data_IF_165110478757
#
_entry.id   IF_165110478757
#
_cell.length_a   1.000
_cell.length_b   1.000
_cell.length_c   1.000
_cell.angle_alpha   90.00
_cell.angle_beta   90.00
_cell.angle_gamma   90.00
#
_symmetry.space_group_name_H-M   'P 1'
#
loop_
_entity.id
_entity.type
_entity.pdbx_description
1 polymer ?
#
# COMPACT_ATOMS: atom_id res chain seq x y z
N UNK A 1 41.32 -26.74 -20.10
CA UNK A 1 42.04 -25.39 -20.99
C UNK A 1 41.86 -24.43 -20.42
N UNK A 2 43.92 -24.11 -20.05
CA UNK A 2 44.24 -22.60 -19.14
C UNK A 2 43.77 -21.45 -19.94
N UNK A 3 42.45 -20.66 -19.36
CA UNK A 3 42.47 -19.34 -19.77
C UNK A 3 43.19 -18.33 -19.81
N UNK A 4 43.79 -18.02 -20.68
CA UNK A 4 45.40 -16.75 -20.36
C UNK A 4 44.56 -15.82 -19.67
N UNK A 5 45.27 -14.59 -19.04
CA UNK A 5 45.08 -13.68 -18.41
C UNK A 5 44.46 -12.64 -19.47
N UNK A 6 44.89 -12.43 -19.93
CA UNK A 6 44.48 -11.39 -21.60
C UNK A 6 43.34 -12.17 -22.04
N UNK A 7 42.89 -13.34 -21.76
CA UNK A 7 41.88 -13.41 -22.60
C UNK A 7 40.82 -13.28 -21.65
N UNK A 8 41.07 -13.47 -19.93
CA UNK A 8 40.04 -12.75 -19.07
C UNK A 8 39.75 -11.37 -19.37
N UNK A 9 40.70 -10.61 -19.23
CA UNK A 9 41.01 -8.99 -19.41
C UNK A 9 40.25 -8.47 -20.73
N UNK A 10 40.33 -9.54 -21.87
CA UNK A 10 39.37 -9.27 -23.32
C UNK A 10 37.77 -9.59 -23.24
N UNK A 11 37.42 -10.82 -22.09
CA UNK A 11 36.38 -11.02 -21.82
C UNK A 11 35.58 -9.98 -21.10
N UNK A 12 36.20 -9.37 -19.98
CA UNK A 12 35.88 -8.44 -19.16
C UNK A 12 35.68 -7.28 -19.87
N UNK A 13 36.36 -6.50 -20.43
CA UNK A 13 36.53 -5.49 -21.39
C UNK A 13 35.24 -5.48 -22.26
N UNK A 14 34.84 -6.57 -22.94
CA UNK A 14 33.94 -7.18 -24.06
C UNK A 14 32.52 -6.53 -23.05
N UNK A 15 32.41 -7.51 -22.21
CA UNK A 15 31.25 -7.43 -21.13
C UNK A 15 31.11 -5.89 -20.18
N UNK A 16 32.30 -5.17 -20.34
CA UNK A 16 32.05 -3.93 -19.80
C UNK A 16 31.64 -2.62 -21.07
N UNK A 17 32.47 -2.66 -22.12
CA UNK A 17 31.74 -2.48 -22.62
C UNK A 17 30.14 -2.57 -23.64
N UNK A 18 29.69 -4.34 -22.82
CA UNK A 18 28.51 -3.90 -23.74
C UNK A 18 27.21 -3.29 -21.76
N UNK A 19 27.75 -3.67 -21.16
CA UNK A 19 27.32 -2.61 -19.76
C UNK A 19 27.37 -1.32 -20.17
N UNK A 20 28.01 -0.42 -21.06
CA UNK A 20 28.08 0.77 -21.08
C UNK A 20 27.07 1.24 -21.61
N UNK A 21 25.94 1.77 -20.57
CA UNK A 21 24.92 2.33 -21.16
C UNK A 21 24.79 3.38 -22.87
N UNK A 22 24.34 3.11 -23.61
CA UNK A 22 24.01 4.42 -24.55
C UNK A 22 23.52 5.16 -23.92
N UNK A 23 23.94 6.29 -23.78
CA UNK A 23 23.00 7.62 -23.34
C UNK A 23 22.25 7.90 -24.49
N UNK A 24 21.39 7.22 -24.56
CA UNK A 24 20.12 7.73 -25.66
C UNK A 24 19.14 8.85 -24.57
N UNK A 25 19.71 10.16 -24.51
CA UNK A 25 19.21 11.53 -23.93
C UNK A 25 17.77 11.58 -25.49
N UNK A 26 16.93 10.82 -25.30
CA UNK A 26 15.65 11.27 -25.47
C UNK A 26 15.32 12.24 -24.53
N UNK A 27 15.07 13.45 -24.11
CA UNK A 27 14.90 14.61 -23.39
C UNK A 27 13.57 14.49 -23.66
N UNK A 28 12.89 14.16 -23.37
CA UNK A 28 11.08 13.89 -23.37
C UNK A 28 10.96 15.38 -23.13
N UNK A 29 10.63 16.23 -23.69
CA UNK A 29 10.12 17.87 -23.39
C UNK A 29 9.27 17.96 -22.59
N UNK A 30 9.82 18.28 -21.11
CA UNK A 30 8.58 18.48 -20.01
C UNK A 30 8.12 19.55 -20.95
N UNK A 31 6.36 19.77 -20.54
CA UNK A 31 5.35 20.25 -20.74
C UNK A 31 6.09 22.04 -19.97
N UNK A 32 4.83 22.76 -20.46
CA UNK A 32 4.72 23.96 -19.98
C UNK A 32 3.77 24.01 -18.28
N UNK A 33 3.05 23.03 -18.40
CA UNK A 33 1.65 22.81 -17.70
C UNK A 33 1.42 21.38 -17.28
N UNK A 34 1.10 21.25 -16.28
CA UNK A 34 0.68 20.13 -15.79
C UNK A 34 -1.06 20.45 -15.24
N UNK A 35 -2.19 19.05 -15.92
CA UNK A 35 -2.89 19.11 -15.19
C UNK A 35 -3.13 18.27 -13.34
N UNK A 36 -4.05 19.21 -12.43
CA UNK A 36 -4.24 18.19 -11.57
C UNK A 36 -5.94 18.12 -10.63
N UNK A 37 -6.17 17.10 -10.74
CA UNK A 37 -7.49 16.53 -10.32
C UNK A 37 -7.59 17.16 -8.63
N UNK A 38 -7.70 18.67 -8.44
CA UNK A 38 -8.03 19.14 -7.15
C UNK A 38 -9.27 18.94 -6.47
N UNK A 39 -9.37 18.25 -5.01
CA UNK A 39 -10.40 19.02 -4.26
C UNK A 39 -10.27 19.92 -3.77
N UNK A 40 -11.47 20.48 -4.13
CA UNK A 40 -11.37 21.58 -3.78
C UNK A 40 -12.88 22.32 -2.67
N UNK A 41 -13.97 21.09 -2.27
CA UNK A 41 -15.11 21.10 -1.55
C UNK A 41 -15.15 20.10 -1.60
N UNK A 42 -15.87 19.66 -0.24
CA UNK A 42 -16.45 18.03 -0.08
C UNK A 42 -17.55 17.53 -1.38
N UNK A 43 -16.55 16.46 -1.43
CA UNK A 43 -17.61 16.03 -2.84
C UNK A 43 -17.00 16.75 -4.51
N UNK A 44 -16.41 17.32 -4.27
CA UNK A 44 -16.17 18.37 -5.45
C UNK A 44 -14.79 18.06 -5.91
N UNK A 45 -14.52 17.71 -6.94
CA UNK A 45 -12.86 17.46 -7.57
C UNK A 45 -12.91 18.56 -9.00
N UNK A 46 -12.13 19.38 -9.33
CA UNK A 46 -12.09 19.87 -10.09
C UNK A 46 -10.65 19.75 -11.39
N UNK A 47 -10.51 19.55 -12.30
CA UNK A 47 -9.48 19.39 -13.09
C UNK A 47 -9.00 20.77 -13.45
N UNK A 48 -7.61 21.53 -12.72
CA UNK A 48 -6.69 22.44 -12.71
C UNK A 48 -5.89 22.38 -14.01
N UNK A 49 -5.86 23.45 -13.97
CA UNK A 49 -4.06 23.27 -14.93
C UNK A 49 -3.15 24.71 -14.33
N UNK A 50 -1.75 23.86 -13.92
CA UNK A 50 -0.94 25.08 -13.10
C UNK A 50 0.69 24.67 -13.91
N UNK A 51 1.43 25.55 -13.98
CA UNK A 51 2.94 25.52 -15.03
C UNK A 51 3.50 24.77 -13.84
N UNK A 52 4.30 23.80 -14.76
CA UNK A 52 4.92 22.83 -13.87
C UNK A 52 6.54 23.84 -13.18
N UNK A 53 6.53 23.76 -11.94
CA UNK A 53 7.65 24.60 -11.07
C UNK A 53 8.90 24.57 -11.76
N UNK A 54 10.07 24.87 -11.55
CA UNK A 54 11.63 24.95 -11.77
C UNK A 54 11.54 23.41 -10.91
N UNK A 55 12.37 22.35 -11.87
CA UNK A 55 12.35 21.46 -11.08
C UNK A 55 14.42 21.67 -10.60
N UNK A 56 14.35 21.81 -8.54
CA UNK A 56 15.50 21.83 -8.06
C UNK A 56 16.34 21.06 -8.45
N UNK A 57 18.10 21.46 -7.41
CA UNK A 57 18.78 20.33 -7.37
C UNK A 57 18.68 19.16 -6.98
N UNK A 58 17.90 19.32 -6.14
CA UNK A 58 16.89 17.95 -5.24
C UNK A 58 15.82 17.18 -5.21
N UNK A 59 15.10 17.85 -6.57
CA UNK A 59 13.75 17.32 -7.17
C UNK A 59 13.39 16.35 -8.18
N UNK A 60 12.75 15.53 -8.25
CA UNK A 60 12.00 15.10 -9.53
C UNK A 60 10.56 15.30 -9.92
N UNK A 61 10.68 15.74 -11.21
CA UNK A 61 9.58 15.51 -11.84
C UNK A 61 9.11 14.09 -12.63
N UNK A 62 8.51 13.49 -12.30
CA UNK A 62 7.47 11.81 -12.87
C UNK A 62 6.41 12.43 -13.55
N UNK A 63 5.91 12.34 -14.65
CA UNK A 63 4.98 11.90 -15.40
C UNK A 63 4.15 10.62 -15.16
N UNK A 64 3.22 10.84 -14.04
CA UNK A 64 1.94 10.05 -13.69
C UNK A 64 1.70 9.18 -14.78
N UNK A 65 1.71 7.28 -14.55
CA UNK A 65 0.93 7.00 -14.97
C UNK A 65 0.02 6.25 -14.65
N UNK A 66 -0.44 5.99 -13.01
CA UNK A 66 -1.79 5.98 -12.24
C UNK A 66 -1.52 6.21 -11.29
N UNK A 67 -2.64 5.75 -10.55
CA UNK A 67 -2.86 6.01 -9.22
C UNK A 67 -3.65 4.99 -8.47
N UNK A 68 -3.76 4.67 -7.36
CA UNK A 68 -4.92 3.72 -6.50
C UNK A 68 -5.78 4.72 -5.93
N UNK A 69 -7.25 4.34 -5.94
CA UNK A 69 -8.17 5.21 -4.72
C UNK A 69 -8.02 4.12 -3.56
N UNK A 70 -7.36 5.33 -2.40
CA UNK A 70 -7.80 4.79 -1.02
C UNK A 70 -9.01 4.92 -0.31
N UNK A 71 -9.39 4.44 0.87
CA UNK A 71 -9.87 4.65 1.79
C UNK A 71 -9.86 6.23 2.44
N UNK A 72 -8.83 6.33 2.72
CA UNK A 72 -8.24 8.24 3.36
C UNK A 72 -9.00 9.02 1.82
N UNK A 73 -8.81 8.63 0.75
CA UNK A 73 -9.08 9.74 -0.77
C UNK A 73 -10.69 9.79 -0.68
N UNK A 74 -10.72 9.04 -0.30
CA UNK A 74 -12.78 8.85 -0.21
C UNK A 74 -12.94 9.39 0.57
N UNK A 75 -12.64 9.33 2.05
CA UNK A 75 -12.80 10.40 3.94
C UNK A 75 -12.69 12.02 3.05
N UNK A 76 -11.63 11.85 2.88
CA UNK A 76 -11.06 13.42 2.50
C UNK A 76 -12.18 13.89 1.61
N UNK A 77 -12.36 12.84 0.24
CA UNK A 77 -13.63 13.55 -0.85
C UNK A 77 -15.15 13.63 0.52
N UNK A 78 -15.42 12.70 0.82
CA UNK A 78 -16.68 13.00 1.73
C UNK A 78 -17.17 14.52 2.55
N UNK A 79 -15.66 14.62 3.50
CA UNK A 79 -16.11 15.99 4.77
C UNK A 79 -15.18 16.60 5.14
N UNK A 80 -13.56 16.44 4.81
CA UNK A 80 -12.12 17.02 5.02
C UNK A 80 -12.06 16.43 6.22
N UNK A 81 -11.75 15.43 6.80
CA UNK A 81 -11.51 14.70 8.07
C UNK A 81 -10.62 15.33 8.82
N UNK A 82 -9.21 16.18 7.60
CA UNK A 82 -7.77 16.49 8.11
C UNK A 82 -7.49 17.89 7.84
N UNK A 83 -8.67 18.49 7.32
CA UNK A 83 -8.66 19.49 7.25
C UNK A 83 -7.92 20.45 5.98
N UNK A 84 -7.69 19.66 5.20
CA UNK A 84 -6.32 19.64 4.07
C UNK A 84 -6.91 20.46 2.63
N UNK A 85 -8.15 20.40 2.75
CA UNK A 85 -8.98 21.06 1.87
C UNK A 85 -8.48 22.97 1.08
N UNK A 86 -8.17 22.98 0.38
CA UNK A 86 -7.74 22.59 -0.98
C UNK A 86 -6.69 21.22 -1.01
N UNK A 87 -6.87 20.36 -1.89
CA UNK A 87 -5.99 19.20 -2.31
C UNK A 87 -5.70 18.81 -3.04
N UNK A 88 -4.60 17.99 -4.37
CA UNK A 88 -4.47 17.46 -4.71
C UNK A 88 -4.31 15.83 -4.58
N UNK A 89 -5.44 15.18 -4.33
CA UNK A 89 -5.05 13.78 -3.56
C UNK A 89 -4.66 12.27 -4.73
N UNK A 90 -4.59 11.72 -3.80
CA UNK A 90 -3.84 10.67 -4.84
C UNK A 90 -2.25 10.03 -3.85
N UNK A 91 -2.18 9.19 -3.15
CA UNK A 91 -1.32 8.41 -2.84
C UNK A 91 -0.49 7.40 -3.17
N UNK A 92 -0.83 6.10 -3.71
CA UNK A 92 -0.69 5.32 -4.47
C UNK A 92 -0.28 5.03 -5.88
N UNK A 93 0.71 5.97 -5.99
CA UNK A 93 0.94 6.50 -7.21
C UNK A 93 1.93 6.36 -7.85
N UNK A 94 2.21 5.86 -8.84
CA UNK A 94 3.60 5.76 -9.84
C UNK A 94 3.67 6.65 -10.99
N UNK A 95 5.13 6.54 -11.81
CA UNK A 95 4.94 7.10 -13.19
C UNK A 95 6.49 7.13 -13.56
N UNK A 96 6.66 7.59 -14.58
CA UNK A 96 8.01 8.09 -15.26
C UNK A 96 8.35 9.29 -14.59
N UNK A 97 9.95 8.78 -14.43
CA UNK A 97 10.98 9.94 -13.99
C UNK A 97 11.40 11.44 -15.35
N UNK A 98 10.65 12.24 -15.40
CA UNK A 98 10.97 12.96 -16.81
C UNK A 98 11.86 13.82 -16.53
N UNK A 99 12.24 14.72 -15.34
CA UNK A 99 13.28 15.22 -15.21
C UNK A 99 14.26 14.76 -13.93
N UNK A 100 15.38 14.70 -13.55
CA UNK A 100 15.83 14.58 -12.31
C UNK A 100 16.98 15.79 -11.89
N UNK A 101 16.98 16.45 -10.32
CA UNK A 101 17.69 17.30 -10.34
C UNK A 101 19.66 16.34 -10.03
N UNK A 102 20.24 17.28 -10.09
CA UNK A 102 21.43 17.04 -10.31
C UNK A 102 22.65 16.21 -9.06
N UNK A 103 22.00 16.45 -7.49
CA UNK A 103 22.13 15.87 -6.58
C UNK A 103 21.61 14.76 -6.57
N UNK A 104 20.52 14.53 -7.04
CA UNK A 104 19.91 12.75 -6.93
C UNK A 104 20.82 11.78 -7.71
N UNK A 105 21.39 11.00 -7.07
CA UNK A 105 22.45 9.67 -7.80
C UNK A 105 21.55 8.41 -7.49
N UNK A 106 20.73 8.07 -6.59
CA UNK A 106 20.22 6.81 -5.88
C UNK A 106 18.87 7.13 -5.13
N UNK A 107 17.74 6.49 -5.26
CA UNK A 107 16.70 6.37 -5.02
C UNK A 107 17.13 6.12 -3.00
N UNK A 108 15.96 6.34 -2.46
CA UNK A 108 15.69 5.85 -1.13
C UNK A 108 16.73 4.12 -0.68
N UNK A 109 16.34 3.27 -1.54
CA UNK A 109 16.97 1.86 -0.91
C UNK A 109 18.97 2.19 -1.54
N UNK A 110 19.26 3.13 -2.19
CA UNK A 110 20.30 3.30 -2.76
C UNK A 110 20.33 2.97 -4.07
N UNK A 111 19.37 2.12 -4.55
CA UNK A 111 19.62 1.69 -6.27
C UNK A 111 20.03 3.45 -6.88
N UNK A 112 20.68 3.12 -8.23
CA UNK A 112 21.19 4.23 -8.86
C UNK A 112 19.33 4.96 -9.81
N UNK A 113 19.44 5.97 -9.88
CA UNK A 113 18.05 6.58 -10.49
C UNK A 113 18.73 7.36 -11.80
N UNK A 114 17.82 7.50 -12.37
CA UNK A 114 18.11 8.40 -13.94
C UNK A 114 16.84 9.40 -14.47
N UNK A 115 16.59 9.49 -15.51
CA UNK A 115 15.45 10.00 -16.21
C UNK A 115 15.01 8.64 -17.30
N UNK A 116 13.73 8.36 -17.15
CA UNK A 116 12.97 7.16 -17.76
C UNK A 116 13.10 6.06 -16.76
N UNK A 117 13.33 6.18 -15.79
CA UNK A 117 12.69 4.90 -14.85
C UNK A 117 11.60 4.90 -14.03
N UNK A 118 11.24 3.87 -13.70
CA UNK A 118 9.57 4.04 -13.12
C UNK A 118 9.60 4.22 -11.78
N UNK A 119 9.12 5.16 -10.84
CA UNK A 119 8.92 5.12 -9.09
C UNK A 119 7.53 5.56 -8.88
N UNK A 120 8.26 4.75 -7.43
CA UNK A 120 6.83 4.95 -6.56
C UNK A 120 7.56 6.50 -5.31
N UNK A 121 6.49 6.67 -4.87
CA UNK A 121 6.65 7.47 -3.53
C UNK A 121 6.13 6.67 -1.85
N UNK A 122 6.93 7.13 -0.94
CA UNK A 122 6.56 6.36 0.34
C UNK A 122 6.29 7.72 1.40
N UNK A 123 6.33 7.59 2.49
CA UNK A 123 6.39 8.28 3.52
C UNK A 123 7.29 9.20 3.76
N UNK A 124 6.78 10.87 3.94
CA UNK A 124 7.65 11.28 4.49
C UNK A 124 7.72 12.01 5.98
N UNK A 125 9.54 12.14 5.92
CA UNK A 125 9.48 11.89 7.39
C UNK A 125 10.72 13.28 7.63
N UNK A 126 9.98 13.88 9.07
CA UNK A 126 10.60 15.38 9.17
C UNK A 126 12.47 15.25 9.66
N UNK A 127 12.28 14.22 10.02
CA UNK A 127 14.29 13.46 10.13
C UNK A 127 15.09 14.23 11.58
N UNK A 128 13.69 14.47 12.68
CA UNK A 128 13.95 15.75 13.66
C UNK A 128 13.20 15.66 15.04
N UNK A 129 12.52 14.83 14.74
CA UNK A 129 11.58 14.78 16.19
C UNK A 129 12.21 13.24 17.18
N UNK A 130 11.61 12.63 17.73
CA UNK A 130 12.19 11.51 18.72
C UNK A 130 12.33 10.47 17.96
N UNK A 131 11.14 9.95 17.66
CA UNK A 131 11.17 8.79 16.28
C UNK A 131 12.28 8.71 15.25
N UNK A 132 11.91 9.70 14.44
CA UNK A 132 13.42 9.74 13.55
C UNK A 132 15.21 10.17 13.58
N UNK A 133 14.95 10.44 15.31
CA UNK A 133 16.32 10.62 15.52
C UNK A 133 16.34 8.97 16.32
N UNK A 134 15.53 8.70 16.53
CA UNK A 134 16.16 7.32 17.77
C UNK A 134 15.20 6.25 17.08
N UNK A 135 14.53 6.11 16.10
CA UNK A 135 14.30 4.47 15.38
C UNK A 135 13.76 5.29 13.88
N UNK A 136 15.24 5.38 13.13
CA UNK A 136 14.87 5.98 11.90
C UNK A 136 14.18 4.78 10.71
N UNK A 137 13.99 3.62 11.46
CA UNK A 137 13.16 2.58 10.23
C UNK A 137 11.74 2.66 11.04
N UNK A 138 11.22 3.17 11.74
CA UNK A 138 10.14 3.51 11.71
C UNK A 138 9.31 4.98 11.37
N UNK A 139 9.51 5.40 10.19
CA UNK A 139 9.21 6.64 10.17
C UNK A 139 7.54 6.74 9.66
N UNK A 140 6.88 5.74 9.30
CA UNK A 140 5.44 5.75 9.62
C UNK A 140 5.00 6.31 11.09
N UNK A 141 6.07 6.58 12.29
CA UNK A 141 5.66 7.03 13.68
C UNK A 141 6.14 8.54 14.05
N UNK A 142 7.01 8.76 12.56
CA UNK A 142 6.90 10.73 12.46
C UNK A 142 6.32 11.48 12.88
N UNK A 143 6.07 12.39 14.00
CA UNK A 143 5.22 13.12 14.47
C UNK A 143 4.52 14.46 13.81
N UNK A 144 4.99 14.62 12.53
CA UNK A 144 5.05 15.25 11.11
C UNK A 144 5.05 14.52 10.22
N UNK A 145 4.62 13.22 10.46
CA UNK A 145 4.98 12.62 8.54
C UNK A 145 3.74 13.21 7.70
N UNK A 146 4.45 13.63 6.80
CA UNK A 146 4.14 13.76 5.24
C UNK A 146 3.73 12.75 4.50
N UNK A 147 2.73 12.42 3.75
CA UNK A 147 2.71 11.44 2.38
C UNK A 147 2.24 12.27 1.00
N UNK A 148 2.65 12.22 -0.17
CA UNK A 148 2.35 12.74 -1.23
C UNK A 148 0.92 12.51 -1.66
N UNK A 149 0.12 13.48 -1.86
CA UNK A 149 -1.60 13.59 -2.04
C UNK A 149 -2.14 13.63 -0.95
N UNK A 150 -1.43 14.00 0.62
CA UNK A 150 -2.30 14.68 1.56
C UNK A 150 -1.62 15.63 1.89
N UNK A 151 -0.97 16.39 1.14
CA UNK A 151 -0.16 18.29 1.16
C UNK A 151 -1.19 18.60 1.01
N UNK A 152 -1.61 19.84 1.84
CA UNK A 152 -2.39 21.10 1.45
C UNK A 152 -1.68 21.81 0.44
N UNK A 153 -2.44 22.44 -0.75
CA UNK A 153 -2.21 22.92 -1.93
C UNK A 153 -1.17 24.42 -1.54
N UNK A 154 -0.33 24.45 -2.10
CA UNK A 154 0.85 25.28 -2.27
C UNK A 154 0.90 26.13 -3.59
N UNK A 155 0.73 27.29 -3.72
CA UNK A 155 0.74 28.16 -4.86
C UNK A 155 2.92 27.60 -5.56
N UNK A 156 3.60 27.16 -4.10
CA UNK A 156 5.07 27.17 -4.76
C UNK A 156 5.00 25.74 -5.19
N UNK A 157 3.97 25.01 -5.09
CA UNK A 157 4.87 23.30 -5.48
C UNK A 157 2.80 23.06 -5.42
N UNK A 158 2.44 23.38 -6.63
CA UNK A 158 0.70 22.55 -6.89
C UNK A 158 1.04 21.35 -7.39
N UNK A 159 1.86 20.51 -7.52
CA UNK A 159 2.29 19.44 -8.09
C UNK A 159 2.52 18.02 -6.74
N UNK A 160 1.52 17.92 -5.40
CA UNK A 160 1.78 17.47 -4.61
C UNK A 160 1.22 16.06 -4.34
N UNK A 161 0.16 15.64 -5.31
CA UNK A 161 -0.48 14.71 -5.19
C UNK A 161 -0.27 13.89 -6.70
N UNK A 162 -1.34 12.63 -6.97
CA UNK A 162 -1.19 12.00 -7.65
C UNK A 162 -1.87 11.46 -8.45
N UNK A 163 -3.49 12.07 -8.07
CA UNK A 163 -4.18 12.07 -9.11
C UNK A 163 -3.90 13.74 -9.94
N UNK A 164 -2.71 13.45 -10.71
CA UNK A 164 -2.55 14.93 -11.60
C UNK A 164 -1.47 14.25 -12.58
N UNK A 165 -1.31 15.20 -13.60
CA UNK A 165 -0.75 14.26 -14.82
C UNK A 165 0.66 14.49 -14.58
N UNK A 166 1.25 15.26 -13.66
CA UNK A 166 2.57 15.28 -13.41
C UNK A 166 2.57 15.24 -11.71
N UNK A 167 3.49 14.76 -10.93
CA UNK A 167 4.16 15.06 -9.67
C UNK A 167 5.58 15.46 -9.53
N UNK A 168 5.71 16.55 -8.83
CA UNK A 168 6.98 16.96 -8.22
C UNK A 168 7.03 16.73 -6.54
N UNK A 169 8.44 15.11 -6.91
CA UNK A 169 8.88 15.16 -5.12
C UNK A 169 10.02 16.31 -5.13
N UNK A 170 9.65 17.13 -3.73
CA UNK A 170 10.69 18.07 -3.59
C UNK A 170 10.54 18.29 -2.27
N UNK A 171 11.68 18.72 -1.60
CA UNK A 171 11.16 18.63 0.06
C UNK A 171 12.43 17.67 0.95
N UNK A 172 12.71 17.96 2.08
CA UNK A 172 13.50 17.30 2.47
C UNK A 172 12.95 15.75 3.21
N UNK A 173 13.07 15.12 3.13
CA UNK A 173 12.61 13.57 4.07
C UNK A 173 11.65 12.90 2.94
N UNK A 174 11.59 13.55 1.43
CA UNK A 174 11.12 12.67 0.47
C UNK A 174 11.25 11.50 0.10
N UNK A 175 10.57 10.55 0.38
CA UNK A 175 11.08 9.09 -0.02
C UNK A 175 10.55 8.49 -1.02
N UNK A 176 11.47 7.19 -1.96
CA UNK A 176 11.02 7.24 -3.38
C UNK A 176 11.62 6.11 -3.96
N UNK A 177 11.26 5.06 -4.56
CA UNK A 177 11.92 3.95 -5.24
C UNK A 177 11.62 3.90 -6.64
N UNK A 178 12.89 3.01 -7.16
CA UNK A 178 12.81 3.00 -8.45
C UNK A 178 12.37 1.23 -8.46
N UNK A 179 11.15 1.24 -9.65
CA UNK A 179 10.50 -0.12 -9.70
C UNK A 179 10.13 -0.59 -11.17
N UNK A 180 11.09 -0.32 -11.80
CA UNK A 180 11.15 -0.74 -13.62
C UNK A 180 10.49 -2.25 -13.85
N UNK A 181 11.02 -3.02 -12.77
CA UNK A 181 10.25 -4.73 -13.01
C UNK A 181 8.81 -4.59 -12.65
N UNK A 182 8.57 -3.85 -12.20
CA UNK A 182 7.25 -3.96 -12.53
C UNK A 182 6.09 -3.22 -12.87
N UNK A 183 5.24 -3.84 -13.16
CA UNK A 183 3.83 -3.72 -14.14
C UNK A 183 3.22 -2.63 -13.43
N UNK A 184 2.80 -1.84 -14.65
CA UNK A 184 1.96 -0.47 -14.05
C UNK A 184 0.80 -0.91 -13.31
N UNK A 185 0.05 -2.10 -12.86
CA UNK A 185 -0.81 -2.72 -11.66
C UNK A 185 -0.10 -3.33 -10.51
N UNK A 186 0.78 -4.00 -10.74
CA UNK A 186 1.67 -4.22 -9.40
C UNK A 186 2.26 -3.02 -9.13
N UNK A 187 2.52 -1.55 -9.79
CA UNK A 187 2.84 -0.62 -8.85
C UNK A 187 2.03 -0.42 -8.36
N UNK A 188 0.76 -0.05 -8.91
CA UNK A 188 -0.52 1.21 -8.78
C UNK A 188 -0.81 0.03 -7.09
N UNK A 189 -0.16 -1.09 -7.14
CA UNK A 189 -0.99 -1.80 -5.81
C UNK A 189 0.74 -1.85 -4.74
N UNK A 190 1.41 -0.95 -4.93
CA UNK A 190 2.74 -1.51 -4.18
C UNK A 190 2.40 -0.97 -2.90
N UNK A 191 1.44 0.50 -2.84
CA UNK A 191 1.60 1.37 -1.35
C UNK A 191 0.90 0.74 -0.74
N UNK A 192 -0.57 -0.15 -1.38
CA UNK A 192 -1.64 -0.79 -0.29
C UNK A 192 -1.26 -1.95 0.15
N UNK A 193 -0.29 -2.73 -0.61
CA UNK A 193 0.47 -4.24 -0.36
C UNK A 193 1.59 -3.94 0.87
N UNK A 194 2.35 -2.55 0.71
CA UNK A 194 3.04 -2.37 1.82
C UNK A 194 2.28 -2.22 3.51
N UNK A 195 1.21 -1.44 3.33
CA UNK A 195 0.50 -1.68 4.27
C UNK A 195 0.10 -2.78 5.15
N UNK A 196 0.09 -4.24 4.42
CA UNK A 196 -0.24 -5.34 4.68
C UNK A 196 1.32 -6.09 4.87
N UNK A 197 2.07 -5.68 4.09
CA UNK A 197 3.70 -5.88 4.56
C UNK A 197 4.16 -5.91 6.16
N UNK A 198 3.82 -4.04 6.38
CA UNK A 198 3.64 -3.74 7.53
C UNK A 198 3.48 -4.54 8.60
N UNK A 199 1.78 -4.41 8.72
CA UNK A 199 1.06 -5.89 9.33
C UNK A 199 1.53 -6.80 10.01
N UNK A 200 2.25 -7.66 8.86
CA UNK A 200 2.56 -8.96 8.76
C UNK A 200 3.78 -9.08 9.68
N UNK A 201 4.52 -7.59 9.00
CA UNK A 201 6.14 -7.73 10.09
C UNK A 201 5.83 -7.17 11.51
N UNK A 202 4.95 -6.54 12.10
CA UNK A 202 4.31 -6.52 13.23
C UNK A 202 3.57 -7.77 13.53
N UNK A 203 2.93 -8.37 13.48
CA UNK A 203 2.28 -9.21 13.88
C UNK A 203 3.49 -10.50 13.96
N UNK A 204 4.69 -10.68 13.11
CA UNK A 204 5.35 -11.80 13.42
C UNK A 204 6.37 -11.00 14.27
N UNK A 205 6.15 -10.61 14.85
CA UNK A 205 7.45 -10.19 16.98
C UNK A 205 6.37 -11.13 17.48
N UNK A 206 5.44 -11.49 17.31
CA UNK A 206 4.50 -12.39 18.34
C UNK A 206 4.88 -13.91 18.08
N UNK A 207 5.73 -14.27 17.18
CA UNK A 207 6.12 -15.47 16.89
C UNK A 207 5.13 -16.65 16.48
N UNK A 208 3.82 -16.01 16.46
CA UNK A 208 2.53 -17.22 16.21
C UNK A 208 2.49 -17.65 14.67
N UNK A 209 2.84 -16.57 13.95
CA UNK A 209 2.60 -16.66 12.39
C UNK A 209 3.88 -17.63 12.00
N UNK A 210 3.49 -18.68 10.97
CA UNK A 210 4.29 -19.73 10.48
C UNK A 210 3.53 -20.63 9.58
N UNK A 211 4.32 -21.19 8.49
CA UNK A 211 3.61 -21.92 7.57
C UNK A 211 2.24 -22.76 8.00
N UNK A 212 2.31 -23.77 9.44
CA UNK A 212 1.26 -24.22 9.72
C UNK A 212 0.48 -23.55 10.59
N UNK A 213 0.59 -22.13 10.56
CA UNK A 213 -0.34 -21.62 11.55
C UNK A 213 -2.31 -21.54 10.86
N UNK A 214 -3.60 -21.50 11.66
CA UNK A 214 -4.57 -20.83 11.06
C UNK A 214 -4.85 -19.29 11.69
N UNK A 215 -5.04 -19.09 10.19
CA UNK A 215 -4.57 -17.24 10.43
C UNK A 215 -6.11 -17.20 9.49
N UNK A 216 -6.61 -15.88 10.53
CA UNK A 216 -8.04 -15.20 10.35
C UNK A 216 -7.91 -14.08 9.55
N UNK A 217 -8.27 -13.54 8.61
CA UNK A 217 -8.54 -12.30 7.61
C UNK A 217 -10.18 -11.80 8.01
N UNK A 218 -10.27 -10.76 9.21
CA UNK A 218 -11.69 -10.18 8.82
C UNK A 218 -12.31 -8.94 8.19
N UNK A 219 -12.56 -9.13 7.19
CA UNK A 219 -12.64 -7.45 6.39
C UNK A 219 -12.44 -7.76 4.81
N UNK A 220 -12.91 -7.88 4.11
CA UNK A 220 -12.49 -8.10 2.72
C UNK A 220 -12.34 -6.81 1.55
N UNK A 221 -12.13 -5.96 1.92
CA UNK A 221 -11.70 -4.73 1.26
C UNK A 221 -10.51 -5.01 0.51
N UNK A 222 -9.87 -4.24 -0.19
CA UNK A 222 -8.46 -4.01 -0.69
C UNK A 222 -7.71 -4.24 -0.21
N UNK A 223 -7.61 -3.84 1.61
CA UNK A 223 -6.73 -4.24 2.42
C UNK A 223 -6.54 -5.66 3.09
N UNK A 224 -7.73 -6.24 3.25
CA UNK A 224 -7.77 -7.15 3.68
C UNK A 224 -7.45 -8.54 2.94
N UNK A 225 -8.37 -8.33 1.41
CA UNK A 225 -7.74 -8.82 -0.06
C UNK A 225 -6.48 -8.96 -0.39
N UNK A 226 -5.45 -8.01 -0.09
CA UNK A 226 -3.47 -7.86 -0.01
C UNK A 226 -3.44 -8.95 1.05
N UNK A 227 -3.68 -8.42 2.30
CA UNK A 227 -3.26 -9.49 3.34
C UNK A 227 -3.32 -11.03 3.13
N UNK A 228 -4.20 -11.56 2.52
CA UNK A 228 -4.42 -13.15 2.23
C UNK A 228 -3.38 -13.65 1.45
N UNK A 229 -3.01 -12.43 0.18
CA UNK A 229 -1.89 -12.84 -0.37
C UNK A 229 -0.46 -12.76 -0.35
N UNK A 230 -0.27 -11.25 1.14
CA UNK A 230 0.87 -11.67 1.68
C UNK A 230 0.79 -12.36 2.56
N UNK A 231 -0.31 -13.45 3.18
CA UNK A 231 0.20 -14.27 4.26
C UNK A 231 0.04 -15.61 3.22
N UNK A 232 -0.21 -16.00 1.72
CA UNK A 232 -0.21 -17.12 0.68
C UNK A 232 1.56 -17.30 0.85
N UNK A 233 2.00 -15.55 0.21
CA UNK A 233 3.32 -15.60 -0.29
C UNK A 233 4.12 -15.83 0.83
N UNK A 234 3.95 -15.31 2.00
CA UNK A 234 4.99 -16.03 3.31
C UNK A 234 4.64 -17.28 3.64
N UNK A 235 3.62 -17.83 3.12
CA UNK A 235 3.76 -19.37 3.43
C UNK A 235 2.62 -20.15 4.09
N UNK A 236 1.29 -19.18 4.19
CA UNK A 236 0.62 -19.45 5.62
C UNK A 236 -0.30 -19.77 4.22
N UNK A 237 -0.77 -21.26 4.92
CA UNK A 237 -1.58 -22.46 3.94
C UNK A 237 -2.95 -22.79 4.45
N UNK A 238 -3.57 -22.06 5.73
CA UNK A 238 -4.65 -21.79 6.38
C UNK A 238 -5.25 -20.80 6.57
N UNK A 239 -5.42 -20.68 5.62
CA UNK A 239 -6.60 -18.84 5.64
C UNK A 239 -7.40 -18.88 5.75
N UNK A 240 -8.71 -18.41 6.49
CA UNK A 240 -9.70 -18.30 6.94
C UNK A 240 -10.33 -16.53 6.53
N UNK A 241 -11.29 -16.36 6.03
CA UNK A 241 -11.62 -15.16 5.07
C UNK A 241 -13.23 -14.42 5.71
N UNK A 242 -13.59 -13.61 6.24
CA UNK A 242 -14.74 -13.08 6.82
C UNK A 242 -15.00 -12.10 6.08
N UNK A 243 -16.56 -11.95 5.70
CA UNK A 243 -16.82 -10.48 4.87
C UNK A 243 -18.60 -11.22 4.43
N UNK A 244 -19.48 -9.90 4.08
CA UNK A 244 -20.24 -10.00 3.44
C UNK A 244 -20.64 -9.79 2.00
N UNK A 245 -19.68 -10.06 1.32
CA UNK A 245 -19.98 -9.30 0.32
C UNK A 245 -19.13 -10.32 -0.74
N UNK A 246 -20.42 -10.74 -1.37
CA UNK A 246 -20.15 -12.12 -2.46
C UNK A 246 -18.67 -12.43 -3.32
N UNK A 247 -19.07 -11.07 -3.96
CA UNK A 247 -17.97 -10.53 -4.78
C UNK A 247 -16.63 -11.15 -4.30
N UNK A 248 -16.37 -10.24 -3.18
CA UNK A 248 -14.89 -9.90 -1.93
C UNK A 248 -14.98 -11.66 -1.55
N UNK A 249 -15.54 -12.48 -1.24
CA UNK A 249 -15.61 -13.74 -0.56
C UNK A 249 -14.92 -14.83 -1.80
N UNK A 250 -15.59 -14.67 -3.38
CA UNK A 250 -15.35 -15.38 -4.45
C UNK A 250 -13.20 -14.88 -4.58
N UNK A 251 -13.41 -13.58 -4.44
CA UNK A 251 -11.72 -13.12 -4.55
C UNK A 251 -10.99 -13.61 -3.39
N UNK A 252 -11.48 -13.81 -2.41
CA UNK A 252 -10.57 -14.21 -1.24
C UNK A 252 -10.28 -15.54 -1.53
N UNK A 253 -10.91 -16.39 -2.13
CA UNK A 253 -11.28 -17.94 -2.26
C UNK A 253 -10.02 -18.08 -3.30
N UNK A 254 -10.29 -17.31 -4.63
CA UNK A 254 -8.90 -17.45 -5.59
C UNK A 254 -7.35 -17.20 -5.48
N UNK A 255 -7.26 -15.78 -4.10
CA UNK A 255 -6.01 -15.75 -3.52
C UNK A 255 -5.40 -16.39 -2.76
N UNK A 256 -6.10 -17.40 -1.86
CA UNK A 256 -5.81 -18.60 -1.53
C UNK A 256 -6.78 -18.70 0.17
N UNK A 257 -7.54 -18.09 0.36
CA UNK A 257 -8.63 -18.53 1.22
C UNK A 257 -9.07 -19.74 1.19
N UNK A 258 -8.60 -20.73 2.31
CA UNK A 258 -9.55 -22.41 2.19
C UNK A 258 -10.65 -22.64 2.23
N UNK A 259 -10.92 -21.61 3.50
CA UNK A 259 -12.24 -21.07 4.04
C UNK A 259 -13.02 -20.08 3.96
N UNK A 260 -14.10 -19.55 3.41
CA UNK A 260 -14.86 -17.96 3.55
C UNK A 260 -15.68 -18.18 4.74
N UNK A 261 -16.42 -16.79 4.78
CA UNK A 261 -17.49 -17.02 5.83
C UNK A 261 -17.92 -15.50 5.66
N UNK A 262 -19.81 -15.85 4.90
CA UNK A 262 -20.39 -14.82 5.02
C UNK A 262 -21.26 -14.53 6.38
N UNK A 263 -20.72 -13.25 6.54
CA UNK A 263 -21.55 -12.59 7.99
C UNK A 263 -23.09 -12.62 7.32
N UNK A 264 -23.52 -12.06 6.57
CA UNK A 264 -25.03 -12.18 5.73
C UNK A 264 -25.67 -13.32 6.02
N UNK A 265 -25.00 -14.60 5.86
CA UNK A 265 -25.55 -15.79 5.31
C UNK A 265 -25.50 -16.20 6.61
N UNK A 266 -24.31 -16.11 7.57
CA UNK A 266 -24.45 -16.96 9.26
C UNK A 266 -24.36 -15.59 9.83
N UNK A 267 -25.50 -15.13 10.00
CA UNK A 267 -25.62 -14.06 10.97
C UNK A 267 -25.18 -14.58 12.37
N UNK A 268 -25.50 -15.58 12.57
CA UNK A 268 -25.11 -15.41 14.40
C UNK A 268 -23.80 -16.04 14.72
N UNK A 269 -23.14 -14.75 15.46
CA UNK A 269 -21.55 -14.90 15.77
C UNK A 269 -21.24 -16.61 16.43
N UNK A 270 -21.82 -16.85 17.22
CA UNK A 270 -21.92 -18.39 17.71
C UNK A 270 -21.43 -19.36 16.46
N UNK A 271 -22.64 -19.35 15.43
CA UNK A 271 -22.26 -20.37 14.48
C UNK A 271 -20.98 -20.03 13.44
N UNK A 272 -20.63 -18.78 13.46
CA UNK A 272 -19.59 -18.52 12.76
C UNK A 272 -18.36 -18.30 13.28
N UNK A 273 -18.10 -18.71 14.99
CA UNK A 273 -17.23 -18.99 15.84
C UNK A 273 -16.91 -20.84 15.58
N UNK A 274 -18.14 -21.57 15.65
CA UNK A 274 -17.94 -22.87 15.20
C UNK A 274 -17.63 -23.23 14.21
N UNK A 275 -18.09 -22.77 12.69
CA UNK A 275 -17.13 -23.12 12.03
C UNK A 275 -15.62 -22.41 11.92
N UNK A 276 -15.69 -21.58 12.71
CA UNK A 276 -13.71 -21.07 12.85
C UNK A 276 -12.92 -22.07 13.45
N UNK A 277 -13.51 -22.90 14.28
CA UNK A 277 -12.95 -23.84 15.28
C UNK A 277 -12.71 -24.93 14.54
N UNK A 278 -13.76 -25.44 13.78
CA UNK A 278 -13.98 -26.98 13.23
C UNK A 278 -12.81 -26.99 11.99
N UNK A 279 -12.35 -25.49 11.21
CA UNK A 279 -11.44 -25.69 10.67
C UNK A 279 -9.59 -25.22 11.12
N UNK A 280 -9.86 -25.45 12.53
CA UNK A 280 -8.90 -24.42 13.29
C UNK A 280 -8.72 -25.20 14.80
N UNK A 281 -8.64 -26.66 14.08
CA UNK A 281 -8.04 -28.01 15.28
C UNK A 281 -9.30 -27.51 16.63
N UNK A 282 -10.41 -27.59 16.27
CA UNK A 282 -11.54 -27.10 17.46
C UNK A 282 -11.37 -26.21 18.25
N UNK A 283 -10.44 -25.33 18.44
CA UNK A 283 -9.45 -24.11 19.26
C UNK A 283 -9.91 -23.05 18.66
N UNK A 284 -9.69 -22.74 17.44
CA UNK A 284 -9.74 -21.09 16.97
C UNK A 284 -8.60 -20.72 16.42
N UNK A 285 -8.24 -19.80 15.62
CA UNK A 285 -7.03 -19.36 14.68
C UNK A 285 -5.60 -19.15 15.70
N UNK A 286 -4.79 -19.26 15.62
CA UNK A 286 -3.39 -18.98 16.17
C UNK A 286 -3.36 -17.55 16.08
N UNK A 287 -3.75 -16.60 15.05
CA UNK A 287 -3.69 -15.18 14.53
C UNK A 287 -4.84 -14.52 13.61
N UNK A 288 -5.12 -13.44 14.00
CA UNK A 288 -6.10 -12.89 13.30
C UNK A 288 -5.86 -11.18 12.75
N UNK A 289 -6.08 -11.05 11.78
CA UNK A 289 -5.74 -10.01 10.95
C UNK A 289 -7.48 -8.96 11.15
N UNK A 290 -7.42 -7.92 11.72
CA UNK A 290 -8.75 -7.14 11.73
C UNK A 290 -8.62 -5.67 10.52
N UNK A 291 -9.10 -6.18 9.46
CA UNK A 291 -8.85 -5.27 8.16
C UNK A 291 -10.35 -4.26 7.91
N UNK A 292 -11.19 -3.94 9.14
CA UNK A 292 -12.56 -3.66 8.54
C UNK A 292 -12.87 -2.20 9.83
N UNK A 293 -13.18 -1.52 9.30
CA UNK A 293 -13.30 0.04 9.94
C UNK A 293 -14.77 -0.52 11.19
N UNK A 294 -15.15 -1.46 11.25
CA UNK A 294 -16.28 -1.65 11.98
C UNK A 294 -16.16 -1.92 13.23
N UNK A 295 -16.69 -1.17 14.01
CA UNK A 295 -16.64 -1.61 15.88
C UNK A 295 -17.39 -3.17 16.20
N UNK A 296 -18.37 -3.77 15.76
CA UNK A 296 -19.13 -4.60 15.90
C UNK A 296 -17.91 -6.12 15.45
N UNK A 297 -17.65 -5.74 14.00
CA UNK A 297 -16.55 -6.65 13.64
C UNK A 297 -15.50 -7.08 14.66
N UNK A 298 -14.44 -5.69 15.27
CA UNK A 298 -13.83 -5.51 15.53
C UNK A 298 -13.77 -6.09 17.22
N UNK A 299 -15.26 -6.09 17.91
CA UNK A 299 -15.58 -6.80 19.10
C UNK A 299 -15.43 -8.60 18.44
N UNK A 300 -16.31 -8.81 17.24
CA UNK A 300 -15.88 -10.96 17.44
C UNK A 300 -15.09 -11.07 16.98
N UNK A 301 -13.84 -10.22 16.51
CA UNK A 301 -12.85 -11.15 16.40
C UNK A 301 -11.89 -11.46 17.26
N UNK A 302 -12.12 -10.99 18.73
CA UNK A 302 -11.74 -11.84 20.41
C UNK A 302 -12.02 -13.10 20.15
N UNK A 303 -13.53 -13.75 19.74
CA UNK A 303 -14.05 -15.17 19.60
C UNK A 303 -13.41 -15.81 18.68
N UNK A 304 -12.98 -15.55 17.55
CA UNK A 304 -12.38 -16.79 16.54
C UNK A 304 -10.89 -16.72 17.11
N UNK A 305 -10.13 -16.16 18.34
CA UNK A 305 -8.79 -16.77 18.19
C UNK A 305 -8.90 -17.68 19.56
N UNK A 306 -7.64 -18.72 19.47
CA UNK A 306 -7.61 -19.53 20.64
C UNK A 306 -6.76 -18.95 21.39
N UNK A 307 -7.15 -19.47 23.01
CA UNK A 307 -5.71 -18.93 24.04
C UNK A 307 -4.14 -18.97 23.80
N UNK A 308 -3.53 -18.42 23.91
CA UNK A 308 -2.13 -18.09 23.49
C UNK A 308 -2.04 -17.98 22.45
N UNK A 309 -3.11 -16.97 21.22
CA UNK A 309 -2.95 -16.51 20.16
C UNK A 309 -3.11 -15.10 19.79
N UNK A 310 -2.81 -14.55 19.12
CA UNK A 310 -2.91 -13.16 18.69
C UNK A 310 -4.03 -12.23 17.66
N UNK A 311 -3.59 -11.40 17.95
CA UNK A 311 -4.40 -10.40 16.59
C UNK A 311 -3.53 -8.98 15.80
N UNK A 312 -3.28 -8.92 14.72
CA UNK A 312 -2.85 -7.17 14.45
C UNK A 312 -4.49 -6.16 14.42
N UNK A 313 -4.47 -4.78 14.75
CA UNK A 313 -5.09 -4.17 14.41
C UNK A 313 -5.14 -3.57 13.83
N UNK A 314 -5.48 -3.10 12.32
CA UNK A 314 -5.03 -2.37 11.53
C UNK A 314 -6.30 -1.81 10.51
N UNK A 315 -7.57 -1.95 11.08
CA UNK A 315 -8.28 -1.67 10.28
C UNK A 315 -9.51 -0.09 10.80
N UNK A 316 -8.98 0.51 12.11
CA UNK A 316 -9.29 1.51 12.27
C UNK A 316 -8.44 2.63 12.17
N UNK A 317 -7.75 2.70 10.99
CA UNK A 317 -7.45 3.91 10.25
C UNK A 317 -7.83 5.29 10.41
N UNK A 318 -9.06 5.52 10.70
CA UNK A 318 -9.49 6.55 11.24
C UNK A 318 -10.29 6.34 12.21
N UNK A 319 -11.49 7.21 12.80
CA UNK A 319 -12.20 6.95 14.36
C UNK A 319 -13.60 6.81 13.43
N UNK A 320 -13.94 5.60 13.68
CA UNK A 320 -15.12 4.74 13.37
C UNK A 320 -15.99 4.64 14.27
N UNK A 321 -15.81 5.10 15.38
CA UNK A 321 -16.56 4.61 17.23
C UNK A 321 -15.40 3.79 17.65
N UNK A 322 -16.19 3.35 18.55
CA UNK A 322 -15.84 2.29 19.83
C UNK A 322 -16.95 1.07 20.21
N UNK A 323 -15.91 -0.06 20.65
CA UNK A 323 -16.32 -0.88 20.44
C UNK A 323 -15.95 -1.44 22.54
N UNK A 324 -17.04 -2.46 23.05
CA UNK A 324 -16.45 -2.59 24.22
C UNK A 324 -16.52 -4.39 24.38
N UNK A 325 -15.23 -4.84 25.12
CA UNK A 325 -15.33 -6.14 25.58
C UNK A 325 -14.73 -6.12 26.62
N UNK A 326 -14.93 -7.32 26.98
CA UNK A 326 -14.92 -7.90 28.63
C UNK A 326 -13.17 -8.22 28.69
N UNK A 327 -12.28 -7.62 29.67
CA UNK A 327 -11.12 -7.68 29.53
C UNK A 327 -10.68 -9.22 29.71
N UNK A 328 -11.13 -9.51 30.94
CA UNK A 328 -11.13 -11.07 31.54
C UNK A 328 -11.31 -12.48 29.84
N UNK A 329 -12.01 -11.73 29.55
CA UNK A 329 -12.45 -13.10 28.84
C UNK A 329 -11.88 -12.77 27.59
N UNK A 330 -11.55 -11.29 26.65
CA UNK A 330 -11.18 -11.10 25.62
C UNK A 330 -9.48 -11.23 25.36
N UNK A 331 -9.47 -10.87 26.63
CA UNK A 331 -7.68 -11.21 26.65
C UNK A 331 -6.67 -11.97 27.91
N UNK A 332 -7.42 -11.20 28.81
CA UNK A 332 -6.42 -11.95 30.23
C UNK A 332 -5.94 -13.05 30.21
N UNK A 333 -7.64 -14.33 30.13
CA UNK A 333 -8.01 -15.33 30.63
C UNK A 333 -7.64 -16.37 29.25
N UNK A 334 -7.35 -15.48 28.04
CA UNK A 334 -7.06 -16.14 26.36
C UNK A 334 -5.68 -15.93 26.67
N UNK A 335 -4.44 -14.87 27.59
CA UNK A 335 -3.52 -14.37 26.83
C UNK A 335 -2.73 -14.30 25.63
N UNK A 336 -3.66 -13.41 24.96
CA UNK A 336 -3.98 -13.10 23.76
C UNK A 336 -2.57 -12.16 23.69
N UNK A 337 -1.93 -11.60 22.30
CA UNK A 337 -1.10 -10.54 21.64
C UNK A 337 -1.78 -10.04 20.79
N UNK A 338 -1.75 -8.86 21.47
CA UNK A 338 -2.60 -7.79 20.25
C UNK A 338 -1.32 -6.80 20.07
N UNK A 339 -1.60 -6.36 18.58
CA UNK A 339 -0.47 -5.61 18.02
C UNK A 339 -0.86 -4.78 17.27
N UNK A 340 -0.86 -3.41 17.43
CA UNK A 340 -1.45 -2.34 16.46
C UNK A 340 -0.55 -2.25 15.16
N UNK A 341 -1.14 -1.85 13.89
CA UNK A 341 -0.12 -1.81 12.33
C UNK A 341 -0.90 -0.24 12.21
N UNK A 342 0.15 0.50 12.08
CA UNK A 342 -0.40 1.88 11.48
C UNK A 342 0.86 2.38 10.39
N UNK A 343 -0.30 2.28 8.97
CA UNK A 343 0.70 2.89 8.03
C UNK A 343 1.95 1.57 7.17
N UNK A 344 2.84 2.20 7.28
CA UNK A 344 3.95 1.58 6.73
C UNK A 344 5.24 2.40 6.90
N UNK A 345 6.24 1.48 6.95
CA UNK A 345 7.97 2.59 6.57
C UNK A 345 8.58 2.44 5.44
N UNK A 346 9.27 3.63 5.14
CA UNK A 346 9.80 3.23 3.64
C UNK A 346 10.60 2.19 4.05
N UNK A 347 11.41 1.58 5.23
CA UNK A 347 12.06 0.09 4.88
C UNK A 347 11.22 -0.93 4.58
N UNK A 348 9.62 -0.70 4.53
CA UNK A 348 8.97 -1.98 4.07
C UNK A 348 8.90 -2.31 2.83
N UNK A 349 8.64 -1.13 1.52
CA UNK A 349 9.07 -0.92 0.13
C UNK A 349 9.83 -1.82 -0.13
N UNK A 350 11.34 -2.22 -0.16
CA UNK A 350 12.10 -3.45 -0.40
C UNK A 350 11.66 -4.85 -0.57
N UNK A 351 10.91 -4.89 0.86
CA UNK A 351 10.31 -6.33 1.28
C UNK A 351 9.01 -6.48 0.23
N UNK A 352 8.20 -5.26 0.35
CA UNK A 352 7.18 -5.06 -0.27
C UNK A 352 6.68 -5.50 -2.00
N UNK A 353 8.25 -4.86 -2.65
CA UNK A 353 8.45 -5.05 -3.97
C UNK A 353 8.79 -7.24 -4.34
N UNK A 354 9.73 -7.45 -3.42
CA UNK A 354 9.94 -8.86 -3.22
C UNK A 354 8.36 -9.49 -2.91
N UNK A 355 7.59 -9.21 -2.36
CA UNK A 355 6.38 -10.09 -2.03
C UNK A 355 5.53 -10.29 -3.91
N UNK A 356 5.48 -9.11 -4.33
CA UNK A 356 5.24 -8.65 -5.61
C UNK A 356 5.63 -9.40 -6.94
N UNK A 357 7.23 -9.68 -6.54
CA UNK A 357 7.82 -10.91 -7.48
C UNK A 357 7.27 -11.84 -7.04
N UNK A 358 7.40 -12.29 -5.84
CA UNK A 358 6.97 -13.75 -5.14
C UNK A 358 5.55 -13.96 -5.15
N UNK A 359 4.70 -13.04 -5.31
CA UNK A 359 3.38 -13.42 -5.50
C UNK A 359 3.21 -13.52 -7.58
N UNK A 360 4.20 -12.77 -8.16
CA UNK A 360 4.11 -13.06 -9.34
C UNK A 360 4.23 -14.69 -9.73
N UNK A 361 5.63 -15.26 -9.40
CA UNK A 361 6.32 -16.42 -9.28
C UNK A 361 5.24 -17.41 -8.90
N UNK A 362 4.24 -17.65 -7.90
CA UNK A 362 3.34 -17.95 -7.20
C UNK A 362 1.98 -17.88 -8.14
N UNK A 363 1.88 -17.18 -9.03
CA UNK A 363 0.58 -17.14 -9.64
C UNK A 363 -0.61 -16.54 -8.72
N UNK A 364 -0.36 -15.97 -7.87
CA UNK A 364 -1.23 -15.30 -7.40
C UNK A 364 -1.81 -13.81 -7.97
N UNK A 365 -3.25 -14.03 -8.26
CA UNK A 365 -4.06 -13.06 -9.41
C UNK A 365 -4.08 -11.79 -8.38
N UNK A 366 -3.41 -11.25 -7.75
CA UNK A 366 -3.05 -9.64 -7.15
C UNK A 366 -3.92 -8.74 -8.00
N UNK A 367 -3.66 -8.80 -9.49
CA UNK A 367 -4.10 -7.64 -10.23
C UNK A 367 -5.11 -7.87 -10.51
N UNK A 368 -6.12 -8.68 -9.99
CA UNK A 368 -7.43 -8.98 -10.51
C UNK A 368 -8.23 -8.27 -9.40
N UNK A 369 -7.45 -7.73 -8.71
CA UNK A 369 -7.98 -6.58 -7.74
C UNK A 369 -8.24 -5.32 -8.43
N UNK A 370 -8.01 -4.67 -8.98
CA UNK A 370 -8.14 -3.44 -10.04
C UNK A 370 -9.19 -3.87 -10.60
N UNK A 371 -10.05 -3.65 -10.40
CA UNK A 371 -11.40 -3.69 -10.88
C UNK A 371 -12.14 -2.82 -12.01
N UNK A 372 -11.98 -1.65 -11.62
CA UNK A 372 -12.28 0.00 -12.22
C UNK A 372 -10.92 0.59 -12.77
N UNK A 373 -11.14 1.37 -13.59
CA UNK A 373 -9.62 2.53 -13.27
C UNK A 373 -11.24 3.49 -14.47
N UNK A 374 -10.46 4.90 -13.81
CA UNK A 374 -10.69 6.13 -14.18
C UNK A 374 -9.67 6.89 -15.23
N UNK A 375 -9.72 7.87 -15.85
CA UNK A 375 -9.09 9.27 -16.33
C UNK A 375 -8.96 10.46 -15.57
N UNK A 376 -8.43 10.93 -15.71
CA UNK A 376 -8.32 12.22 -14.53
C UNK A 376 -9.53 12.90 -14.07
N UNK A 377 -10.40 13.55 -15.02
CA UNK A 377 -11.40 13.99 -15.53
C UNK A 377 -13.08 13.56 -14.45
N UNK A 378 -12.66 12.25 -14.57
CA UNK A 378 -13.76 11.15 -13.96
C UNK A 378 -13.59 10.70 -12.44
N UNK A 379 -12.73 11.41 -11.63
CA UNK A 379 -11.90 11.12 -10.32
C UNK A 379 -13.43 11.37 -9.36
N UNK A 380 -14.36 11.90 -9.65
CA UNK A 380 -15.84 12.33 -8.70
C UNK A 380 -16.38 10.59 -8.82
N UNK A 381 -16.40 10.16 -9.88
CA UNK A 381 -17.21 8.86 -10.62
C UNK A 381 -16.35 7.74 -10.21
N UNK A 382 -14.86 8.14 -9.61
CA UNK A 382 -14.31 6.79 -9.13
C UNK A 382 -14.45 6.78 -7.76
N UNK A 383 -14.41 8.17 -6.99
CA UNK A 383 -15.03 8.36 -5.50
C UNK A 383 -16.36 7.46 -5.35
N UNK A 384 -17.00 8.19 -5.88
CA UNK A 384 -18.91 7.30 -5.60
C UNK A 384 -18.54 5.60 -6.18
N UNK A 385 -18.08 5.06 -6.86
CA UNK A 385 -17.79 3.66 -7.52
C UNK A 385 -16.77 2.99 -6.40
N UNK A 386 -16.01 4.03 -5.49
CA UNK A 386 -15.76 3.12 -3.95
C UNK A 386 -16.38 3.37 -3.21
N UNK A 387 -17.56 4.47 -2.99
CA UNK A 387 -18.17 4.34 -1.70
C UNK A 387 -19.58 3.48 -1.86
N UNK A 388 -19.92 2.95 -3.21
CA UNK A 388 -20.97 2.40 -3.34
C UNK A 388 -20.33 0.87 -3.05
N UNK A 389 -19.17 0.55 -2.68
CA UNK A 389 -18.84 -0.97 -2.75
C UNK A 389 -18.79 -1.83 -4.23
N UNK A 390 -18.76 -1.30 -5.65
CA UNK A 390 -19.02 -2.30 -6.84
C UNK A 390 -17.82 -2.20 -7.37
N UNK A 391 -16.63 -1.86 -6.66
CA UNK A 391 -15.53 -2.67 -7.21
C UNK A 391 -14.84 -3.07 -6.13
N UNK A 392 -13.20 -3.64 -6.29
CA UNK A 392 -12.34 -3.77 -5.05
C UNK A 392 -11.64 -3.19 -5.32
N UNK A 393 -10.64 -2.84 -5.75
CA UNK A 393 -9.61 -1.31 -6.25
C UNK A 393 -9.74 -0.99 -7.28
N UNK A 394 -9.89 0.46 -7.06
CA UNK A 394 -10.27 1.29 -8.17
C UNK A 394 -8.95 2.24 -8.14
N UNK A 395 -8.84 2.78 -9.95
CA UNK A 395 -7.32 3.42 -10.20
C UNK A 395 -7.90 4.54 -11.02
N UNK A 396 -7.21 5.31 -11.01
CA UNK A 396 -6.83 6.52 -12.00
C UNK A 396 -6.06 6.14 -12.94
N UNK A 397 -5.81 5.74 -13.89
CA UNK A 397 -4.81 5.85 -15.34
C UNK A 397 -4.93 7.02 -16.25
N UNK A 398 -3.43 7.29 -16.11
CA UNK A 398 -3.29 8.45 -17.48
C UNK A 398 -3.30 7.99 -18.80
N UNK A 399 -3.93 8.62 -19.71
CA UNK A 399 -4.49 8.51 -20.82
C UNK A 399 -2.72 8.44 -21.87
#
# INVERSE_FOLDING_TARGET
MNISSSQVESIVRKILGEISPAANTSSAKVPATAKVAMLTAPKKIEVKEFAIPTVGDNDILVKVEGCGVCGTDVHEWKGDPFGIIPVTLGHEGTGEIVALGKNIKTDTAGNPIKVGDKIVTSVISCGECFVCRNKPANTNLCDTQGVFGLIPHSDKNPLTGWFATHLLISGKGSTYFVVNDLDLKERMLLELACVCVHALKRANTTGLINFNSKVLVQGLGPVGLVMISVLRAAGVNHIVAIDGTPKRLEMAKKLGAKTVISFKEIGSLEERVNIVKSVANGVGVDFAFQCTGAPMAAKDIYEYIRRGGGMCEMGFFVNNGEYTVNPHFAMCNKEISIVGSWDYSADDYPTTMAFLRQAREMNIPIKELITHTFPLDKLNEAMEVNVSQQGIKICYVAD
#
